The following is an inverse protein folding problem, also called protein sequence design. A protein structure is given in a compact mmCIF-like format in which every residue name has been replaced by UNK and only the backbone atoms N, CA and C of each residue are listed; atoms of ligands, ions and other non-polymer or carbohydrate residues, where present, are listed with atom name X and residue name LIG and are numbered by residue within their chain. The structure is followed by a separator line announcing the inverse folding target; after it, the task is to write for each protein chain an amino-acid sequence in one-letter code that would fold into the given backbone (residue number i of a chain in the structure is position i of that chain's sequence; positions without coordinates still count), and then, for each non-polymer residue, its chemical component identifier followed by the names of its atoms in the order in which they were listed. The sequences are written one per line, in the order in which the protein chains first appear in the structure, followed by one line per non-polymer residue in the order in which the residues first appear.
data_IF_734936211342
#
_entry.id   IF_734936211342
#
_cell.length_a   1.000
_cell.length_b   1.000
_cell.length_c   1.000
_cell.angle_alpha   90.00
_cell.angle_beta   90.00
_cell.angle_gamma   90.00
#
_symmetry.space_group_name_H-M   'P 1'
#
loop_
_entity.id
_entity.type
_entity.pdbx_description
1 polymer ?
#
# COMPACT_ATOMS: atom_id res chain seq x y z
N UNK A 1 6.20 -15.15 3.11
CA UNK A 1 7.19 -14.80 2.47
C UNK A 1 8.28 -14.62 3.50
N UNK A 2 9.16 -15.44 3.72
CA UNK A 2 10.34 -16.06 4.42
C UNK A 2 11.85 -15.52 3.53
N UNK A 3 12.71 -14.63 4.09
CA UNK A 3 13.64 -14.00 3.29
C UNK A 3 14.77 -14.54 3.99
N UNK A 4 15.77 -15.35 4.04
CA UNK A 4 17.28 -15.44 4.58
C UNK A 4 18.19 -14.78 3.91
N UNK A 5 18.07 -13.34 4.14
CA UNK A 5 19.20 -12.31 4.14
C UNK A 5 19.05 -11.08 5.35
N UNK A 6 20.24 -10.94 5.55
CA UNK A 6 20.20 -9.53 6.10
C UNK A 6 20.41 -8.22 5.43
N UNK A 7 20.52 -8.11 4.18
CA UNK A 7 20.92 -7.21 3.03
C UNK A 7 19.38 -6.09 3.05
N UNK A 8 20.12 -4.99 3.64
CA UNK A 8 19.18 -3.99 4.09
C UNK A 8 18.17 -3.32 2.30
N UNK A 9 18.12 -3.65 1.27
CA UNK A 9 17.90 -3.50 -0.08
C UNK A 9 16.85 -5.34 -0.33
N UNK A 10 17.78 -6.17 -0.13
CA UNK A 10 17.04 -7.46 -0.63
C UNK A 10 15.56 -7.76 -0.95
N UNK A 11 14.78 -7.43 0.41
CA UNK A 11 13.66 -7.50 0.53
C UNK A 11 12.54 -6.07 -0.67
N UNK A 12 13.42 -5.24 -0.62
CA UNK A 12 12.39 -4.50 -1.81
C UNK A 12 12.18 -4.59 -2.68
N UNK A 13 13.68 -5.04 -3.55
CA UNK A 13 13.92 -5.83 -5.13
C UNK A 13 13.28 -7.14 -4.96
N UNK A 14 12.95 -8.07 -4.19
CA UNK A 14 12.34 -9.40 -4.62
C UNK A 14 10.65 -8.62 -4.51
N UNK A 15 10.50 -7.28 -3.53
CA UNK A 15 8.85 -7.25 -3.34
C UNK A 15 8.76 -7.04 -5.25
N UNK A 16 8.91 -6.08 -5.52
CA UNK A 16 9.09 -5.20 -6.90
C UNK A 16 8.92 -6.67 -7.79
N UNK A 17 10.16 -7.10 -8.09
CA UNK A 17 10.14 -8.38 -8.88
C UNK A 17 9.17 -9.38 -9.12
N UNK A 18 8.44 -9.93 -7.31
CA UNK A 18 7.44 -10.80 -7.39
C UNK A 18 6.09 -10.10 -7.91
N UNK A 19 5.73 -8.94 -7.42
CA UNK A 19 4.50 -7.99 -7.95
C UNK A 19 4.64 -8.00 -9.13
N UNK A 20 5.89 -7.25 -9.69
CA UNK A 20 5.66 -7.80 -11.45
C UNK A 20 5.37 -8.99 -12.12
N UNK A 21 6.11 -10.08 -11.70
CA UNK A 21 5.48 -11.50 -11.99
C UNK A 21 4.26 -12.20 -11.88
N UNK A 22 3.49 -11.34 -10.77
CA UNK A 22 1.90 -11.97 -10.79
C UNK A 22 1.02 -10.59 -11.47
N UNK A 23 1.39 -9.60 -11.36
CA UNK A 23 0.70 -8.52 -12.69
C UNK A 23 0.84 -8.91 -14.01
N UNK A 24 1.86 -9.45 -14.41
CA UNK A 24 2.35 -10.14 -15.92
C UNK A 24 1.60 -11.20 -16.05
N UNK A 25 1.02 -12.32 -14.93
CA UNK A 25 0.27 -13.46 -15.14
C UNK A 25 -1.20 -12.83 -14.53
N UNK A 26 -1.90 -12.08 -14.07
CA UNK A 26 -2.97 -11.44 -13.88
C UNK A 26 -3.29 -10.44 -15.18
N UNK A 27 -3.23 -10.36 -16.30
CA UNK A 27 -3.65 -9.11 -16.85
C UNK A 27 -5.24 -8.46 -16.90
N UNK A 28 -6.02 -9.26 -16.64
CA UNK A 28 -7.29 -8.15 -15.83
C UNK A 28 -7.46 -8.03 -14.33
N UNK A 29 -5.87 -7.65 -13.71
CA UNK A 29 -6.06 -6.99 -12.68
C UNK A 29 -5.73 -5.30 -12.84
N UNK A 30 -7.03 -5.00 -12.47
CA UNK A 30 -7.45 -3.61 -12.91
C UNK A 30 -6.95 -2.37 -11.90
N UNK A 31 -6.52 -2.80 -10.34
CA UNK A 31 -6.64 -2.34 -9.09
C UNK A 31 -5.04 -3.15 -8.27
N UNK A 32 -4.60 -2.02 -7.87
CA UNK A 32 -3.03 -2.99 -6.79
C UNK A 32 -3.31 -1.89 -6.09
N UNK A 33 -3.47 -2.38 -4.61
CA UNK A 33 -3.16 -1.84 -3.35
C UNK A 33 -2.03 -2.48 -2.98
N UNK A 34 -1.44 -0.87 -2.44
CA UNK A 34 0.31 -0.71 -1.74
C UNK A 34 -0.31 -0.53 -0.09
N UNK A 35 0.12 -1.31 0.78
CA UNK A 35 0.03 -1.04 2.08
C UNK A 35 1.75 -0.42 2.19
N UNK A 36 1.96 0.53 1.98
CA UNK A 36 3.04 1.66 2.36
C UNK A 36 2.98 2.72 2.68
N UNK A 37 3.88 3.51 3.67
CA UNK A 37 3.96 4.84 3.36
C UNK A 37 5.88 5.27 3.08
N UNK A 38 6.10 4.29 2.38
CA UNK A 38 7.47 4.77 2.04
C UNK A 38 7.74 5.42 0.61
N UNK A 39 8.35 6.52 0.74
CA UNK A 39 8.55 7.59 -0.97
C UNK A 39 9.21 6.39 -1.66
N UNK A 40 10.33 5.47 -1.87
CA UNK A 40 11.09 4.81 -2.55
C UNK A 40 10.07 4.06 -3.80
N UNK A 41 9.07 3.83 -3.11
CA UNK A 41 8.16 2.83 -3.89
C UNK A 41 7.36 3.91 -5.34
N UNK A 42 7.58 5.51 -5.16
CA UNK A 42 6.93 6.12 -6.47
C UNK A 42 7.07 5.51 -7.48
N UNK A 43 8.31 5.18 -8.05
CA UNK A 43 8.87 4.78 -9.11
C UNK A 43 8.17 3.68 -9.43
N UNK A 44 8.04 2.54 -8.30
CA UNK A 44 7.04 1.61 -9.07
C UNK A 44 5.22 1.66 -9.20
N UNK A 45 4.72 2.42 -8.41
CA UNK A 45 3.70 2.97 -8.57
C UNK A 45 3.43 3.66 -10.17
N UNK A 46 4.29 4.78 -10.54
CA UNK A 46 4.40 5.13 -12.07
C UNK A 46 4.20 4.28 -12.83
N UNK A 47 5.60 3.22 -12.74
CA UNK A 47 5.35 1.76 -13.54
C UNK A 47 4.06 1.10 -14.11
N UNK A 48 3.14 1.00 -12.96
CA UNK A 48 1.82 0.27 -12.50
C UNK A 48 1.18 1.41 -13.24
N UNK A 49 1.03 2.47 -13.13
CA UNK A 49 -0.05 3.39 -13.92
C UNK A 49 0.17 3.28 -15.18
N UNK A 50 1.39 3.43 -15.36
CA UNK A 50 2.21 3.20 -16.84
C UNK A 50 1.46 1.73 -17.69
N UNK A 51 1.63 0.96 -17.12
CA UNK A 51 0.84 0.21 -17.63
C UNK A 51 -0.96 -0.21 -17.36
N UNK A 52 -1.15 0.69 -17.34
CA UNK A 52 -3.02 1.14 -17.00
C UNK A 52 -3.13 0.55 -15.96
N UNK A 53 -2.98 0.19 -14.61
CA UNK A 53 -3.36 -0.13 -13.68
C UNK A 53 -3.44 1.11 -12.70
N UNK A 54 -4.61 1.06 -12.19
CA UNK A 54 -5.11 1.90 -10.77
C UNK A 54 -4.59 1.77 -9.61
N UNK A 55 -3.47 2.43 -9.19
CA UNK A 55 -2.95 1.90 -7.56
C UNK A 55 -3.77 3.14 -6.25
N UNK A 56 -4.00 2.29 -5.37
CA UNK A 56 -4.35 2.34 -4.06
C UNK A 56 -3.19 2.36 -3.18
N UNK A 57 -2.94 3.51 -2.13
CA UNK A 57 -2.37 3.61 -0.79
C UNK A 57 -2.91 3.43 -0.07
N UNK A 58 -2.56 2.01 1.04
CA UNK A 58 -3.12 2.39 2.38
C UNK A 58 -1.54 2.68 2.90
N UNK A 59 -1.44 3.63 4.07
CA UNK A 59 -0.61 4.47 4.87
C UNK A 59 -1.26 4.79 6.39
N UNK A 60 0.06 4.95 7.09
CA UNK A 60 -0.30 5.43 8.30
C UNK A 60 0.16 7.16 8.34
N UNK A 61 -1.16 7.67 8.49
CA UNK A 61 -0.98 9.01 8.40
C UNK A 61 -0.10 10.07 9.17
N UNK A 62 1.34 9.33 10.12
CA UNK A 62 2.29 9.43 10.63
C UNK A 62 3.58 9.37 10.41
N UNK A 63 3.59 8.48 9.20
CA UNK A 63 4.93 8.11 8.58
C UNK A 63 5.14 8.63 7.22
N UNK A 64 4.06 8.46 6.24
CA UNK A 64 3.51 8.68 4.83
C UNK A 64 3.80 9.50 4.20
N UNK A 65 4.87 9.09 3.20
CA UNK A 65 5.78 10.23 2.11
C UNK A 65 4.69 11.00 1.65
N UNK A 66 5.23 11.87 1.80
CA UNK A 66 3.99 12.55 0.52
C UNK A 66 3.99 12.76 -1.05
N UNK A 67 5.28 12.36 -1.41
CA UNK A 67 5.94 11.76 -2.79
C UNK A 67 5.23 10.55 -3.21
N UNK A 68 5.14 9.82 -1.95
CA UNK A 68 4.19 8.62 -2.35
C UNK A 68 2.68 8.87 -2.89
N UNK A 69 1.97 9.45 -1.55
CA UNK A 69 0.75 9.55 -1.90
C UNK A 69 0.45 10.47 -3.21
N UNK A 70 1.20 11.32 -3.45
CA UNK A 70 1.44 12.54 -4.55
C UNK A 70 1.45 11.95 -5.83
N UNK A 71 1.25 10.45 -5.93
CA UNK A 71 1.37 9.58 -7.21
C UNK A 71 0.26 8.10 -7.12
N UNK A 72 0.07 7.95 -5.93
CA UNK A 72 -1.16 7.89 -6.06
C UNK A 72 -2.90 7.97 -6.52
N UNK A 73 -3.28 6.86 -7.03
CA UNK A 73 -4.96 7.42 -7.62
C UNK A 73 -5.96 7.62 -6.84
N UNK A 74 -5.63 6.79 -5.22
CA UNK A 74 -6.49 7.03 -4.17
C UNK A 74 -5.35 6.97 -2.85
N UNK A 75 -5.72 7.05 -1.83
CA UNK A 75 -4.74 6.65 -0.22
C UNK A 75 -5.85 6.68 0.46
N UNK A 76 -5.94 5.99 1.86
CA UNK A 76 -6.25 6.08 2.61
C UNK A 76 -5.28 5.58 3.98
N UNK A 77 -5.41 6.48 4.88
CA UNK A 77 -4.97 6.37 6.28
C UNK A 77 -5.41 5.31 7.42
N UNK A 78 -4.90 3.88 7.38
CA UNK A 78 -5.31 3.06 8.08
C UNK A 78 -5.84 2.99 9.86
N UNK A 79 -4.59 3.80 10.19
CA UNK A 79 -4.90 4.37 11.64
C UNK A 79 -5.80 5.83 12.14
N UNK A 80 -6.11 6.43 11.13
CA UNK A 80 -7.69 7.01 11.16
C UNK A 80 -8.89 6.52 11.14
N UNK A 81 -8.83 5.29 9.71
CA UNK A 81 -10.29 4.80 9.77
C UNK A 81 -10.13 3.29 11.13
N UNK A 82 -9.13 3.58 11.81
CA UNK A 82 -9.23 2.25 12.92
C UNK A 82 -9.89 2.98 14.08
N UNK A 83 -9.28 4.46 14.25
CA UNK A 83 -9.63 5.48 15.47
C UNK A 83 -11.44 5.50 15.42
N UNK A 84 -12.22 5.42 13.82
CA UNK A 84 -13.29 5.83 13.28
C UNK A 84 -13.95 4.40 14.01
N UNK A 85 -13.67 3.31 13.61
CA UNK A 85 -14.39 2.26 13.80
C UNK A 85 -14.03 1.43 15.47
N UNK A 86 -13.05 2.11 16.29
CA UNK A 86 -13.21 2.10 17.47
C UNK A 86 -14.01 3.26 18.84
N UNK A 87 -14.55 3.82 17.59
CA UNK A 87 -15.31 4.92 18.35
C UNK A 87 -16.90 4.71 18.33
N UNK A 88 -17.04 4.26 17.00
CA UNK A 88 -18.54 3.38 17.04
C UNK A 88 -18.64 2.05 17.77
N UNK A 89 -17.73 1.08 17.75
CA UNK A 89 -17.84 0.04 18.68
C UNK A 89 -17.86 0.79 20.05
N UNK A 90 -17.21 1.54 20.68
CA UNK A 90 -17.17 1.82 22.15
C UNK A 90 -18.38 2.30 22.64
N UNK A 91 -19.54 3.39 21.11
CA UNK A 91 -20.49 3.64 21.65
C UNK A 91 -21.38 2.94 21.39
N UNK A 92 -21.38 1.55 20.78
CA UNK A 92 -22.28 0.74 21.14
C UNK A 92 -22.33 -0.35 22.07
N UNK A 93 -21.41 -0.27 22.41
CA UNK A 93 -20.88 -0.91 24.05
C UNK A 93 -21.60 -0.19 25.27
N UNK A 94 -21.36 1.49 25.13
CA UNK A 94 -21.97 1.87 26.12
C UNK A 94 -23.80 1.66 26.18
N UNK A 95 -24.19 1.95 24.91
CA UNK A 95 -25.67 1.40 24.85
C UNK A 95 -26.19 0.20 24.68
N UNK A 96 -25.76 -1.14 25.31
CA UNK A 96 -26.16 -2.02 25.35
C UNK A 96 -25.75 -2.66 26.93
#
# INVERSE_FOLDING_TARGET
MDVPTTEKQSVDQKLIADCERELNSIPSTDILILITGDGDYKNLVRQWQAKGKKVIIFANSNNASQKLLSVADEYYFVDKKLSELLEVKTRLIQMA
#
